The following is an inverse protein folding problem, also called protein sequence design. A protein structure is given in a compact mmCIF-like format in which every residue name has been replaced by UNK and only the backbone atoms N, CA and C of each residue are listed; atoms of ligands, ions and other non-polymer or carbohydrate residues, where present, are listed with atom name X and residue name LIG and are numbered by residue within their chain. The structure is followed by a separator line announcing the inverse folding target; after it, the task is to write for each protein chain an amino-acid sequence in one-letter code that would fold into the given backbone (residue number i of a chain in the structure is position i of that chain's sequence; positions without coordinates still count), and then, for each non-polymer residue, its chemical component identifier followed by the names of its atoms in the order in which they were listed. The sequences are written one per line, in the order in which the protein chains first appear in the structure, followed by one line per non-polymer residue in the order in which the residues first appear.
data_IF_885231039149
#
_entry.id   IF_885231039149
#
_cell.length_a   1.000
_cell.length_b   1.000
_cell.length_c   1.000
_cell.angle_alpha   90.00
_cell.angle_beta   90.00
_cell.angle_gamma   90.00
#
_symmetry.space_group_name_H-M   'P 1'
#
loop_
_entity.id
_entity.type
_entity.pdbx_description
1 polymer ?
#
# COMPACT_ATOMS: atom_id res chain seq x y z
N UNK A 1 39.87 11.20 16.43
CA UNK A 1 38.74 11.59 16.72
C UNK A 1 37.48 11.16 15.72
N UNK A 2 36.58 10.76 16.77
CA UNK A 2 35.22 10.36 15.96
C UNK A 2 35.27 9.27 15.04
N UNK A 3 34.68 8.16 15.72
CA UNK A 3 33.70 7.16 14.75
C UNK A 3 32.53 7.58 14.59
N UNK A 4 31.87 7.92 13.01
CA UNK A 4 30.50 8.44 13.14
C UNK A 4 29.71 6.65 13.03
N UNK A 5 29.13 6.13 13.98
CA UNK A 5 28.41 4.91 13.95
C UNK A 5 27.24 5.42 13.61
N UNK A 6 26.66 5.84 12.37
CA UNK A 6 25.08 6.22 12.20
C UNK A 6 24.38 4.29 12.79
N UNK A 7 24.50 4.05 13.21
CA UNK A 7 23.70 2.90 13.37
C UNK A 7 21.95 3.00 12.98
N UNK A 8 21.79 2.74 11.65
CA UNK A 8 20.49 2.51 10.71
C UNK A 8 19.76 2.08 11.85
N UNK A 9 19.10 1.77 13.08
CA UNK A 9 18.44 0.94 13.47
C UNK A 9 16.92 0.95 12.67
N UNK A 10 16.63 -0.20 12.06
CA UNK A 10 15.33 -0.37 10.85
C UNK A 10 14.39 -0.02 11.92
N UNK A 11 13.60 0.68 11.30
CA UNK A 11 12.37 1.12 11.94
C UNK A 11 11.25 -0.11 11.59
N UNK A 12 11.03 -0.57 11.04
CA UNK A 12 10.00 -1.82 10.77
C UNK A 12 10.34 -2.78 9.44
N UNK A 13 10.15 -4.16 9.90
CA UNK A 13 10.58 -5.06 9.26
C UNK A 13 9.03 -5.86 8.99
N UNK A 14 9.39 -6.21 7.54
CA UNK A 14 8.21 -7.84 7.40
C UNK A 14 8.44 -8.17 6.56
N UNK A 15 7.56 -9.69 6.42
CA UNK A 15 7.79 -10.67 5.15
C UNK A 15 6.49 -11.05 4.86
N UNK A 16 6.54 -11.54 3.89
CA UNK A 16 5.60 -11.68 3.06
C UNK A 16 5.80 -13.52 2.97
N UNK A 17 4.68 -14.12 3.68
CA UNK A 17 4.62 -15.18 4.05
C UNK A 17 3.19 -15.92 2.98
N UNK A 18 3.50 -17.07 2.00
CA UNK A 18 2.44 -17.52 1.31
C UNK A 18 1.40 -16.79 0.84
N UNK A 19 1.88 -15.46 -0.09
CA UNK A 19 0.45 -14.35 -0.28
C UNK A 19 0.65 -15.09 -2.02
N UNK A 20 -0.93 -15.00 -1.75
CA UNK A 20 -2.05 -15.00 -3.16
C UNK A 20 -2.26 -13.49 -3.38
N UNK A 21 -2.06 -12.58 -4.37
CA UNK A 21 -2.68 -11.25 -4.78
C UNK A 21 -3.64 -11.49 -5.90
N UNK A 22 -4.90 -11.32 -6.13
CA UNK A 22 -5.61 -11.22 -7.59
C UNK A 22 -6.15 -10.09 -7.70
N UNK A 23 -6.22 -9.60 -8.39
CA UNK A 23 -6.31 -8.17 -9.08
C UNK A 23 -7.44 -8.04 -10.41
N UNK A 24 -8.21 -7.39 -10.52
CA UNK A 24 -9.43 -7.77 -11.43
C UNK A 24 -10.29 -6.38 -11.28
N UNK A 25 -10.79 -6.20 -12.84
CA UNK A 25 -11.32 -5.02 -13.28
C UNK A 25 -13.06 -5.09 -12.14
N UNK A 26 -12.82 -3.87 -11.73
CA UNK A 26 -14.27 -3.17 -10.93
C UNK A 26 -15.18 -2.02 -11.27
N UNK A 27 -16.14 -2.13 -11.17
CA UNK A 27 -16.47 -0.63 -11.53
C UNK A 27 -16.48 0.34 -10.37
N UNK A 28 -15.60 1.24 -10.34
CA UNK A 28 -15.51 2.48 -9.42
C UNK A 28 -16.90 2.67 -8.42
N UNK A 29 -18.22 2.34 -9.14
CA UNK A 29 -19.67 2.71 -7.95
C UNK A 29 -19.52 1.95 -7.36
N UNK A 30 -19.01 1.01 -6.94
CA UNK A 30 -19.11 -0.32 -6.49
C UNK A 30 -18.16 -0.07 -5.36
N UNK A 31 -16.81 0.62 -5.06
CA UNK A 31 -15.99 0.82 -4.14
C UNK A 31 -16.48 2.10 -3.15
N UNK A 32 -16.88 3.08 -4.05
CA UNK A 32 -17.53 4.48 -3.57
C UNK A 32 -17.91 4.95 -2.53
N UNK A 33 -18.86 3.66 -2.09
CA UNK A 33 -19.67 3.61 -1.08
C UNK A 33 -18.81 3.34 0.49
N UNK A 34 -17.94 2.40 -0.08
CA UNK A 34 -16.63 2.26 1.31
C UNK A 34 -15.72 2.70 1.65
N UNK A 35 -15.59 3.66 0.40
CA UNK A 35 -14.38 4.85 0.97
C UNK A 35 -14.36 5.67 2.52
N UNK A 36 -13.12 5.64 3.16
CA UNK A 36 -13.27 5.79 4.89
C UNK A 36 -13.59 7.66 4.40
N UNK A 37 -14.12 8.07 5.25
CA UNK A 37 -13.91 9.79 4.98
C UNK A 37 -12.62 10.76 4.89
N UNK A 38 -11.95 10.69 3.93
CA UNK A 38 -10.34 11.75 3.97
C UNK A 38 -9.86 10.61 2.83
N UNK A 39 -10.75 10.15 2.08
CA UNK A 39 -9.63 9.00 1.44
C UNK A 39 -10.37 9.26 0.56
N UNK A 40 -9.90 9.12 -0.77
CA UNK A 40 -10.24 8.69 -2.49
C UNK A 40 -10.04 7.98 -3.13
N UNK A 41 -10.46 7.38 -4.29
CA UNK A 41 -10.42 6.24 -5.08
C UNK A 41 -9.00 6.44 -5.74
N UNK A 42 -8.37 5.52 -5.58
CA UNK A 42 -7.19 5.41 -6.50
C UNK A 42 -7.41 5.00 -7.98
N UNK A 43 -7.03 5.11 -8.97
CA UNK A 43 -6.98 4.30 -10.04
C UNK A 43 -5.50 4.43 -11.06
N UNK A 44 -5.82 3.04 -11.52
CA UNK A 44 -4.14 2.76 -12.11
C UNK A 44 -4.71 2.42 -13.50
N UNK A 45 -3.53 3.28 -14.26
CA UNK A 45 -3.87 3.72 -16.02
C UNK A 45 -5.81 3.90 -16.07
N UNK A 46 -6.43 4.71 -15.14
CA UNK A 46 -7.70 4.58 -15.34
C UNK A 46 -8.75 3.30 -15.30
N UNK A 47 -7.89 2.66 -14.85
CA UNK A 47 -8.94 1.02 -14.52
C UNK A 47 -9.03 0.88 -12.59
N UNK A 48 -9.88 0.84 -12.26
CA UNK A 48 -9.95 -0.04 -10.93
C UNK A 48 -9.61 -0.99 -10.72
N UNK A 49 -8.29 -1.66 -10.55
CA UNK A 49 -7.82 -3.38 -10.44
C UNK A 49 -7.80 -3.58 -9.09
#
# INVERSE_FOLDING_TARGET
MVKNNNHTKIFLTAEWKYLAIVNYLIDPKILLPHLPRGTELDTFNGNCL
#
